data_IF_826297698552
#
_entry.id   IF_826297698552
#
_cell.length_a   1.000
_cell.length_b   1.000
_cell.length_c   1.000
_cell.angle_alpha   90.00
_cell.angle_beta   90.00
_cell.angle_gamma   90.00
#
_symmetry.space_group_name_H-M   'P 1'
#
loop_
_entity.id
_entity.type
_entity.pdbx_description
1 polymer ?
#
# COMPACT_ATOMS: atom_id res chain seq x y z
N UNK A 1 -6.80 4.78 -7.97
CA UNK A 1 -7.87 5.59 -6.97
C UNK A 1 -7.39 6.08 -6.61
N UNK A 2 -8.29 7.44 -5.82
CA UNK A 2 -8.03 9.03 -5.93
C UNK A 2 -6.70 8.81 -4.32
N UNK A 3 -6.46 9.66 -3.60
CA UNK A 3 -5.30 9.70 -2.86
C UNK A 3 -5.76 9.39 -1.23
N UNK A 4 -6.91 10.02 -1.02
CA UNK A 4 -7.94 10.21 0.06
C UNK A 4 -8.56 8.68 0.67
N UNK A 5 -8.67 8.07 -0.88
CA UNK A 5 -9.17 6.28 -0.49
C UNK A 5 -8.24 5.32 -0.64
N UNK A 6 -6.94 5.62 -1.21
CA UNK A 6 -5.52 4.94 -0.67
C UNK A 6 -5.32 4.96 0.42
N UNK A 7 -5.41 6.01 1.58
CA UNK A 7 -4.88 6.44 2.55
C UNK A 7 -5.93 5.81 3.80
N UNK A 8 -7.43 6.00 3.67
CA UNK A 8 -8.16 5.38 4.10
C UNK A 8 -8.00 3.84 4.23
N UNK A 9 -8.06 2.95 2.99
CA UNK A 9 -7.69 1.55 2.51
C UNK A 9 -6.29 1.44 3.18
N UNK A 10 -5.43 1.75 3.30
CA UNK A 10 -3.92 1.88 4.01
C UNK A 10 -4.03 1.81 5.31
N UNK A 11 -4.94 2.31 6.09
CA UNK A 11 -5.17 2.52 7.15
C UNK A 11 -5.91 1.82 7.57
N UNK A 12 -6.69 1.19 7.30
CA UNK A 12 -7.72 -0.37 7.40
C UNK A 12 -7.21 -1.42 7.42
N UNK A 13 -6.37 -1.40 6.26
CA UNK A 13 -5.14 -2.42 5.91
C UNK A 13 -3.86 -2.82 7.26
N UNK A 14 -2.98 -1.39 7.64
CA UNK A 14 -2.43 -1.62 8.46
C UNK A 14 -3.10 -2.18 9.95
N UNK A 15 -4.45 -1.81 10.19
CA UNK A 15 -5.04 -1.83 11.39
C UNK A 15 -5.23 -3.51 11.16
N UNK A 16 -5.91 -4.23 10.66
CA UNK A 16 -6.24 -5.82 10.18
C UNK A 16 -4.77 -6.57 9.94
N UNK A 17 -3.35 -6.29 9.10
CA UNK A 17 -2.50 -6.55 9.20
C UNK A 17 -1.23 -6.54 9.68
N UNK A 18 -1.28 -4.96 10.72
CA UNK A 18 0.12 -4.74 11.20
C UNK A 18 0.97 -4.37 10.63
N UNK A 19 2.23 -5.20 10.96
CA UNK A 19 3.16 -4.84 10.50
C UNK A 19 4.00 -5.66 9.20
N UNK A 20 2.88 -6.39 8.44
CA UNK A 20 2.85 -7.40 7.83
C UNK A 20 2.27 -6.38 6.58
N UNK A 21 1.49 -5.65 6.99
CA UNK A 21 0.81 -4.69 5.78
C UNK A 21 1.87 -4.06 4.23
N UNK A 22 2.64 -3.55 5.00
CA UNK A 22 3.53 -2.72 3.90
C UNK A 22 4.23 -4.38 2.99
N UNK A 23 4.91 -5.34 3.61
CA UNK A 23 5.48 -6.34 2.78
C UNK A 23 4.26 -7.18 2.14
N UNK A 24 2.81 -6.87 2.42
CA UNK A 24 2.04 -7.53 1.81
C UNK A 24 1.54 -6.80 0.35
N UNK A 25 1.16 -5.54 0.79
CA UNK A 25 1.29 -4.64 -0.53
C UNK A 25 1.96 -4.13 -1.58
N UNK A 26 3.66 -4.51 -0.81
CA UNK A 26 5.10 -4.68 -2.17
C UNK A 26 4.59 -5.94 -2.51
N UNK A 27 4.17 -7.39 -2.14
CA UNK A 27 4.59 -8.50 -2.86
C UNK A 27 3.12 -8.59 -3.89
N UNK A 28 1.94 -7.99 -3.40
CA UNK A 28 0.69 -7.36 -4.54
C UNK A 28 0.95 -6.74 -5.88
N UNK A 29 1.90 -5.66 -5.31
CA UNK A 29 2.69 -4.60 -6.18
C UNK A 29 3.57 -5.40 -7.15
N UNK A 30 4.56 -6.43 -6.97
CA UNK A 30 5.42 -7.14 -7.15
C UNK A 30 4.82 -8.17 -8.44
N UNK A 31 3.71 -8.82 -7.91
CA UNK A 31 3.10 -9.85 -8.60
C UNK A 31 2.38 -9.13 -9.62
N UNK A 32 1.15 -8.01 -9.49
CA UNK A 32 0.50 -7.43 -10.15
C UNK A 32 1.60 -7.18 -11.47
N UNK A 33 2.48 -6.43 -11.02
CA UNK A 33 3.62 -6.55 -12.09
C UNK A 33 3.95 -7.49 -13.33
N UNK A 34 4.20 -8.90 -12.39
CA UNK A 34 4.87 -10.07 -13.30
C UNK A 34 3.52 -10.54 -14.11
N UNK A 35 2.39 -10.52 -13.81
CA UNK A 35 0.97 -10.37 -14.22
C UNK A 35 0.56 -9.50 -15.27
N UNK A 36 1.04 -8.73 -15.26
CA UNK A 36 1.10 -7.44 -16.46
C UNK A 36 -0.16 -6.73 -16.03
N UNK A 37 -0.46 -6.48 -14.70
CA UNK A 37 -1.64 -5.60 -14.22
C UNK A 37 -0.50 -4.39 -13.70
N UNK A 38 -0.55 -3.81 -14.50
CA UNK A 38 -0.04 -2.46 -14.29
C UNK A 38 0.04 -1.29 -13.65
N UNK A 39 -1.82 -1.15 -13.91
CA UNK A 39 -3.10 -0.23 -13.41
C UNK A 39 -3.50 -0.80 -11.60
N UNK A 40 -3.14 -1.92 -11.34
CA UNK A 40 -3.60 -2.58 -9.97
C UNK A 40 -1.89 -2.29 -9.56
N UNK A 41 -0.65 -2.85 -10.23
CA UNK A 41 0.23 -2.45 -9.33
C UNK A 41 1.07 -1.19 -9.09
N UNK A 42 0.56 0.11 -9.77
CA UNK A 42 0.46 1.34 -9.26
C UNK A 42 -0.78 1.84 -8.27
N UNK A 43 -1.30 0.91 -7.88
CA UNK A 43 -2.55 1.17 -6.58
C UNK A 43 -1.83 0.39 -5.63
N UNK A 44 -1.40 -0.52 -5.74
CA UNK A 44 -1.11 -1.41 -4.52
C UNK A 44 0.65 -0.35 -4.36
N UNK A 45 1.44 0.04 -4.97
CA UNK A 45 2.69 1.30 -4.67
C UNK A 45 2.21 2.31 -3.99
N UNK A 46 0.87 2.77 -4.72
CA UNK A 46 0.46 3.90 -3.69
C UNK A 46 0.23 3.39 -1.98
N UNK A 47 -0.84 1.84 -2.06
CA UNK A 47 -0.70 1.79 -0.69
C UNK A 47 0.33 1.52 0.32
N UNK A 48 1.18 1.01 -0.50
CA UNK A 48 2.41 0.79 0.01
C UNK A 48 3.25 1.51 0.42
N UNK A 49 3.08 3.24 -0.02
CA UNK A 49 3.94 4.43 -0.17
C UNK A 49 2.90 5.04 1.31
N UNK A 50 1.41 5.17 1.00
CA UNK A 50 0.75 5.00 2.60
C UNK A 50 0.86 4.36 3.98
N UNK A 51 1.15 3.23 3.66
CA UNK A 51 1.54 2.60 4.56
C UNK A 51 2.50 3.05 5.14
N UNK A 52 3.40 3.13 4.54
CA UNK A 52 5.09 3.61 5.30
C UNK A 52 5.08 4.67 5.54
N UNK A 53 4.24 5.99 5.02
CA UNK A 53 4.18 7.01 5.36
C UNK A 53 3.43 7.14 6.91
N UNK A 54 2.24 6.16 7.34
CA UNK A 54 1.81 6.15 8.28
C UNK A 54 2.54 5.15 9.13
N UNK A 55 3.70 4.15 8.89
CA UNK A 55 3.90 3.60 9.81
C UNK A 55 5.99 4.18 10.38
N UNK A 56 6.21 5.42 9.56
CA UNK A 56 6.85 5.94 9.41
C UNK A 56 7.30 6.46 10.86
N UNK A 57 8.42 7.05 11.31
CA UNK A 57 8.21 8.50 12.44
C UNK A 57 7.66 9.34 11.77
N UNK A 58 6.46 9.95 12.56
CA UNK A 58 5.97 11.32 11.91
C UNK A 58 6.98 12.20 11.82
N UNK A 59 7.40 12.61 10.05
CA UNK A 59 8.62 13.43 10.41
C UNK A 59 7.76 14.41 9.50
N UNK A 60 7.46 15.42 10.02
CA UNK A 60 7.04 16.70 9.40
C UNK A 60 7.80 17.10 7.96
#
# INVERSE_FOLDING_TARGET
>A
MDSNAIHDYARRFVGAHGDKAELEAAQRAAECERQGQKDQAGDWRRIQAAIKEMRGPNAS
#
